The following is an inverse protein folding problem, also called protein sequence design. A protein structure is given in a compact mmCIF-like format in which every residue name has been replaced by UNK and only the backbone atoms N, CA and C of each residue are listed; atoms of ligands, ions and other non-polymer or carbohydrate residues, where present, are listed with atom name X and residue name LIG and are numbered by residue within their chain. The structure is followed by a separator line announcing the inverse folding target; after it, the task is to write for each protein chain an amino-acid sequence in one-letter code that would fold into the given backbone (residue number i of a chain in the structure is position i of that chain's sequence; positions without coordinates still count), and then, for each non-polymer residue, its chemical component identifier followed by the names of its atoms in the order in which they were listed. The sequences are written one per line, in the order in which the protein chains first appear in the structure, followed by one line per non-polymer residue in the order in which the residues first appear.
data_IF_630749143242
#
_entry.id   IF_630749143242
#
_cell.length_a   1.000
_cell.length_b   1.000
_cell.length_c   1.000
_cell.angle_alpha   90.00
_cell.angle_beta   90.00
_cell.angle_gamma   90.00
#
_symmetry.space_group_name_H-M   'P 1'
#
loop_
_entity.id
_entity.type
_entity.pdbx_description
1 polymer ?
#
# COMPACT_ATOMS: atom_id res chain seq x y z
N UNK A 1 -11.11 -16.87 26.63
CA UNK A 1 -10.72 -16.68 25.13
C UNK A 1 -9.23 -15.80 25.13
N UNK A 2 -8.25 -17.12 24.66
CA UNK A 2 -6.84 -16.13 24.73
C UNK A 2 -7.11 -15.62 22.87
N UNK A 3 -6.51 -14.51 22.64
CA UNK A 3 -6.49 -14.05 21.50
C UNK A 3 -5.24 -14.43 21.21
N UNK A 4 -4.43 -15.07 19.79
CA UNK A 4 -3.68 -15.88 19.63
C UNK A 4 -2.50 -14.49 19.11
N UNK A 5 -1.32 -14.73 19.44
CA UNK A 5 -0.08 -13.29 19.19
C UNK A 5 -0.21 -13.46 18.03
N UNK A 6 -0.76 -12.64 16.91
CA UNK A 6 -0.12 -12.40 15.49
C UNK A 6 1.17 -12.02 15.59
N UNK A 7 1.63 -12.98 15.06
CA UNK A 7 3.36 -12.98 14.73
C UNK A 7 3.61 -13.05 13.23
N UNK A 8 3.99 -11.21 13.05
CA UNK A 8 3.63 -11.20 11.90
C UNK A 8 4.84 -12.26 11.14
N UNK A 9 4.23 -12.84 9.74
CA UNK A 9 5.02 -13.72 8.83
C UNK A 9 6.22 -12.48 8.10
N UNK A 10 7.22 -13.47 7.86
CA UNK A 10 8.28 -12.70 7.62
C UNK A 10 8.28 -12.81 6.10
N UNK A 11 7.35 -12.38 5.77
CA UNK A 11 7.44 -12.66 4.12
C UNK A 11 7.39 -11.44 4.03
N UNK A 12 8.41 -10.25 3.36
CA UNK A 12 8.55 -9.02 2.91
C UNK A 12 8.89 -9.33 1.07
N UNK A 13 8.39 -9.13 0.54
CA UNK A 13 8.51 -8.49 -1.27
C UNK A 13 8.73 -7.09 -1.49
N UNK A 14 9.73 -7.05 -1.95
CA UNK A 14 10.00 -5.83 -3.15
C UNK A 14 9.44 -5.95 -4.58
N UNK A 15 8.51 -5.05 -4.88
CA UNK A 15 7.14 -4.44 -5.61
C UNK A 15 7.65 -3.20 -6.44
N UNK A 16 7.07 -3.31 -7.13
CA UNK A 16 6.36 -1.92 -8.14
C UNK A 16 5.22 -1.71 -8.21
N UNK A 17 4.85 -0.09 -7.62
CA UNK A 17 3.94 0.42 -7.09
C UNK A 17 3.44 0.54 -8.24
N UNK A 18 1.64 -0.03 -8.42
CA UNK A 18 1.49 0.26 -9.52
C UNK A 18 0.63 1.66 -9.71
N UNK A 19 -0.38 1.98 -10.68
CA UNK A 19 -0.36 3.08 -10.83
C UNK A 19 -1.02 4.63 -10.08
N UNK A 20 0.72 4.61 -10.29
CA UNK A 20 1.51 5.79 -9.28
C UNK A 20 0.77 7.15 -10.14
N UNK A 21 1.16 7.21 -11.48
CA UNK A 21 0.90 8.41 -12.31
C UNK A 21 -0.43 9.10 -12.19
N UNK A 22 -1.95 7.82 -12.10
CA UNK A 22 -3.05 8.03 -12.31
C UNK A 22 -3.85 8.63 -10.88
N UNK A 23 -3.12 8.32 -9.68
CA UNK A 23 -3.24 8.78 -8.41
C UNK A 23 -2.28 9.99 -7.87
N UNK A 24 -2.40 10.76 -6.93
CA UNK A 24 -1.87 11.99 -6.41
C UNK A 24 -0.43 11.81 -6.29
N UNK A 25 0.32 10.52 -7.00
CA UNK A 25 1.77 10.51 -6.37
C UNK A 25 2.65 11.74 -7.14
N UNK A 26 2.42 11.83 -8.08
CA UNK A 26 3.01 12.76 -8.63
C UNK A 26 3.57 13.97 -7.42
N UNK A 27 2.72 14.90 -7.10
CA UNK A 27 2.46 15.83 -6.72
C UNK A 27 3.51 15.82 -5.09
N UNK A 28 3.72 14.37 -4.65
CA UNK A 28 4.50 14.19 -3.35
C UNK A 28 6.09 13.30 -3.62
N UNK A 29 6.45 13.50 -4.65
CA UNK A 29 7.56 12.57 -5.65
C UNK A 29 8.77 13.02 -4.84
N UNK A 30 8.89 14.46 -4.93
CA UNK A 30 9.92 14.60 -4.09
C UNK A 30 10.18 14.76 -2.73
N UNK A 31 9.05 14.34 -1.97
CA UNK A 31 9.10 14.20 -0.99
C UNK A 31 9.01 12.43 -0.57
N UNK A 32 8.97 11.65 -1.43
CA UNK A 32 9.27 9.98 -1.55
C UNK A 32 10.69 9.70 -1.10
N UNK A 33 11.33 9.11 -0.66
CA UNK A 33 12.72 9.01 -0.80
C UNK A 33 13.14 7.37 0.04
N UNK A 34 14.28 6.91 0.02
CA UNK A 34 14.53 5.54 0.40
C UNK A 34 14.47 5.45 2.22
N UNK A 35 13.36 4.75 1.90
CA UNK A 35 12.88 4.70 4.12
C UNK A 35 12.31 5.69 4.54
N UNK A 36 11.21 6.71 2.96
CA UNK A 36 10.07 7.08 3.76
C UNK A 36 8.89 6.19 4.22
N UNK A 37 8.30 6.39 5.01
CA UNK A 37 7.22 5.45 5.68
C UNK A 37 6.42 5.80 4.93
N UNK A 38 5.20 4.52 4.69
CA UNK A 38 3.93 4.82 3.85
C UNK A 38 2.88 4.00 4.48
N UNK A 39 1.71 3.97 4.46
CA UNK A 39 0.72 3.44 5.11
C UNK A 39 0.03 2.37 3.93
N UNK A 40 -0.69 1.08 4.49
CA UNK A 40 -0.78 0.17 3.84
C UNK A 40 -2.45 0.15 4.01
N UNK A 41 -3.35 0.02 3.26
CA UNK A 41 -4.87 0.18 3.35
C UNK A 41 -5.87 -0.72 2.75
N UNK A 42 -5.64 -1.88 3.29
CA UNK A 42 -6.86 -2.69 2.29
C UNK A 42 -8.15 -1.96 1.88
N UNK A 43 -8.40 -2.57 0.92
CA UNK A 43 -10.12 -2.08 0.28
C UNK A 43 -10.56 -3.07 -0.06
N UNK A 44 -11.44 -3.73 1.73
CA UNK A 44 -12.40 -5.15 0.82
C UNK A 44 -13.21 -4.56 -0.21
N UNK A 45 -13.84 -3.48 0.04
CA UNK A 45 -15.21 -3.01 -0.49
C UNK A 45 -14.64 -2.34 -1.96
N UNK A 46 -13.57 -2.51 -2.53
CA UNK A 46 -13.26 -2.49 -4.09
C UNK A 46 -14.10 -3.44 -5.03
N UNK A 47 -15.07 -2.58 -6.09
CA UNK A 47 -16.01 -3.65 -6.57
C UNK A 47 -15.19 -4.27 -7.72
N UNK A 48 -13.59 -4.23 -7.96
CA UNK A 48 -12.59 -5.26 -8.38
C UNK A 48 -11.93 -6.19 -8.49
N UNK A 49 -11.37 -5.75 -6.68
CA UNK A 49 -10.57 -6.99 -6.28
C UNK A 49 -10.74 -6.58 -4.53
N UNK A 50 -11.04 -7.74 -3.68
CA UNK A 50 -11.74 -7.08 -2.53
C UNK A 50 -10.08 -7.57 -1.76
N UNK A 51 -9.17 -7.75 -2.53
CA UNK A 51 -7.85 -7.99 -1.33
C UNK A 51 -7.03 -7.29 -2.01
N UNK A 52 -7.33 -5.81 -2.60
CA UNK A 52 -6.47 -4.68 -2.92
C UNK A 52 -6.07 -4.32 -1.68
N UNK A 53 -5.12 -3.43 -1.86
CA UNK A 53 -4.15 -3.02 -1.09
C UNK A 53 -3.20 -1.59 -1.28
N UNK A 54 -4.25 -0.97 -1.25
CA UNK A 54 -4.08 0.62 -1.64
C UNK A 54 -2.21 1.47 -0.97
N UNK A 55 -2.25 2.04 -1.20
CA UNK A 55 -0.59 2.80 -0.73
C UNK A 55 -0.92 3.84 -0.48
N UNK A 56 -0.19 4.64 0.88
CA UNK A 56 -0.65 6.04 1.01
C UNK A 56 0.21 6.54 1.65
N UNK A 57 0.48 8.25 1.16
CA UNK A 57 1.70 9.00 1.81
C UNK A 57 0.95 9.78 2.45
N UNK A 58 1.08 10.31 3.90
CA UNK A 58 0.19 11.46 4.79
C UNK A 58 -1.56 11.90 4.08
N UNK A 59 -1.75 10.81 3.43
CA UNK A 59 -3.21 11.14 3.36
C UNK A 59 -3.60 10.79 1.98
N UNK A 60 -2.43 11.03 0.95
CA UNK A 60 -1.96 10.79 -0.39
C UNK A 60 -2.44 9.49 -0.97
N UNK A 61 -3.18 8.88 -1.89
CA UNK A 61 -3.33 7.64 -2.41
C UNK A 61 -1.98 8.14 -3.35
N UNK A 62 -0.92 6.96 -3.15
CA UNK A 62 0.19 7.12 -4.30
C UNK A 62 -0.08 5.99 -5.33
N UNK A 63 -0.66 4.59 -4.83
CA UNK A 63 -1.51 3.46 -5.73
C UNK A 63 -1.89 1.95 -5.11
N UNK A 64 -1.82 1.52 -5.52
CA UNK A 64 -2.34 -0.45 -5.35
C UNK A 64 -0.88 -0.86 -5.02
N UNK A 65 -1.08 -1.78 -4.77
CA UNK A 65 -0.28 -2.98 -4.86
C UNK A 65 -0.46 -3.89 -5.98
N UNK A 66 0.66 -4.40 -6.93
CA UNK A 66 -0.08 -5.00 -8.30
C UNK A 66 -0.41 -6.54 -7.84
N UNK A 67 -1.89 -6.54 -8.62
CA UNK A 67 -2.06 -7.89 -8.63
C UNK A 67 -1.00 -9.15 -9.78
N UNK A 68 -0.80 -9.66 -9.64
CA UNK A 68 0.05 -10.93 -9.67
C UNK A 68 -0.75 -11.36 -11.37
#
# INVERSE_FOLDING_TARGET
MTFTSFEPTRNVQDFHLAAFAYYDGLDVIDQLKPGTPVQLVGEPSNPHDSEAVAIFYQGTKLGIYPIG
#
